data_IF_684751558507
#
_entry.id   IF_684751558507
#
_cell.length_a   1.000
_cell.length_b   1.000
_cell.length_c   1.000
_cell.angle_alpha   90.00
_cell.angle_beta   90.00
_cell.angle_gamma   90.00
#
_symmetry.space_group_name_H-M   'P 1'
#
loop_
_entity.id
_entity.type
_entity.pdbx_description
1 polymer ?
#
# COMPACT_ATOMS: atom_id res chain seq x y z
N UNK A 1 15.59 -24.17 -12.14
CA UNK A 1 16.22 -25.49 -11.64
C UNK A 1 18.18 -24.94 -10.77
N UNK A 2 18.56 -23.72 -11.40
CA UNK A 2 19.70 -22.96 -10.47
C UNK A 2 19.40 -22.28 -9.56
N UNK A 3 18.30 -21.59 -9.16
CA UNK A 3 17.85 -20.96 -8.38
C UNK A 3 17.08 -21.92 -6.93
N UNK A 4 16.58 -22.69 -7.10
CA UNK A 4 16.46 -24.34 -6.31
C UNK A 4 17.38 -24.77 -5.48
N UNK A 5 18.35 -25.01 -6.39
CA UNK A 5 19.71 -25.76 -5.53
C UNK A 5 20.57 -24.36 -4.93
N UNK A 6 20.95 -23.04 -5.76
CA UNK A 6 21.70 -22.48 -4.78
C UNK A 6 20.51 -22.30 -3.10
N UNK A 7 19.30 -22.14 -3.61
CA UNK A 7 17.94 -21.84 -2.41
C UNK A 7 18.48 -23.27 -1.29
N UNK A 8 18.44 -24.68 -1.75
CA UNK A 8 18.74 -25.08 -1.26
C UNK A 8 19.94 -25.26 -0.37
N UNK A 9 21.54 -24.84 -1.18
CA UNK A 9 22.42 -24.77 -0.70
C UNK A 9 22.92 -24.05 0.53
N UNK A 10 22.19 -22.62 0.58
CA UNK A 10 21.86 -22.00 1.48
C UNK A 10 21.06 -22.57 3.05
N UNK A 11 19.87 -23.55 2.78
CA UNK A 11 19.62 -23.98 3.61
C UNK A 11 20.05 -24.70 4.53
N UNK A 12 20.82 -25.32 3.57
CA UNK A 12 21.58 -26.74 3.94
C UNK A 12 22.74 -26.05 5.24
N UNK A 13 23.26 -25.32 4.40
CA UNK A 13 24.27 -24.16 5.45
C UNK A 13 23.92 -23.71 6.59
N UNK A 14 22.50 -23.18 7.21
CA UNK A 14 21.61 -23.04 7.99
C UNK A 14 21.06 -24.12 8.62
N UNK A 15 21.94 -24.91 8.56
CA UNK A 15 21.16 -26.72 9.19
C UNK A 15 19.26 -27.04 8.58
N UNK A 16 18.82 -26.38 8.09
CA UNK A 16 17.64 -26.77 7.84
C UNK A 16 17.22 -28.39 6.18
N UNK A 17 16.71 -28.86 6.66
CA UNK A 17 16.31 -29.92 5.28
C UNK A 17 15.73 -29.18 4.73
N UNK A 18 15.62 -29.24 3.36
CA UNK A 18 14.74 -28.74 2.41
C UNK A 18 14.85 -30.29 1.07
N UNK A 19 13.72 -29.92 0.81
CA UNK A 19 13.81 -31.09 -0.80
C UNK A 19 13.30 -30.04 -2.24
N UNK A 20 13.65 -30.28 -3.03
CA UNK A 20 12.87 -29.15 -4.26
C UNK A 20 11.96 -30.15 -5.06
N UNK A 21 10.98 -29.85 -4.71
CA UNK A 21 9.66 -29.95 -5.55
C UNK A 21 9.81 -29.33 -7.17
N UNK A 22 9.63 -29.86 -8.14
CA UNK A 22 9.54 -29.96 -9.53
C UNK A 22 7.81 -29.86 -10.07
N UNK A 23 7.15 -29.03 -10.01
CA UNK A 23 5.96 -29.02 -10.04
C UNK A 23 5.33 -29.35 -11.45
N UNK A 24 4.50 -30.44 -11.70
CA UNK A 24 4.19 -30.33 -13.59
C UNK A 24 2.83 -30.78 -13.42
N UNK A 25 1.85 -30.86 -14.15
CA UNK A 25 0.55 -31.22 -14.73
C UNK A 25 0.16 -32.93 -13.71
N UNK A 26 1.55 -33.66 -14.31
CA UNK A 26 1.38 -35.04 -13.10
C UNK A 26 1.78 -35.07 -12.04
N UNK A 27 2.02 -34.17 -10.96
CA UNK A 27 2.66 -33.70 -9.49
C UNK A 27 1.12 -33.86 -9.20
N UNK A 28 -0.42 -33.08 -9.76
CA UNK A 28 -1.46 -33.44 -8.97
C UNK A 28 -1.97 -34.90 -8.78
N UNK A 29 -1.45 -35.79 -9.49
CA UNK A 29 -1.85 -37.05 -8.77
C UNK A 29 -0.48 -37.87 -8.21
N UNK A 30 0.68 -37.44 -8.11
CA UNK A 30 2.02 -38.07 -7.76
C UNK A 30 1.88 -37.76 -6.03
N UNK A 31 1.38 -38.98 -5.61
CA UNK A 31 1.16 -39.10 -3.92
C UNK A 31 2.33 -38.88 -3.73
N UNK A 32 3.64 -39.03 -4.04
CA UNK A 32 4.73 -38.43 -3.34
C UNK A 32 4.75 -37.17 -2.79
N UNK A 33 4.71 -36.31 -4.12
CA UNK A 33 5.17 -35.08 -4.37
C UNK A 33 4.07 -33.95 -3.39
N UNK A 34 2.50 -34.61 -3.61
CA UNK A 34 1.00 -33.99 -2.42
C UNK A 34 1.41 -34.58 -1.28
N UNK A 35 1.75 -35.63 -0.73
CA UNK A 35 2.44 -35.98 0.35
C UNK A 35 3.63 -35.15 1.11
N UNK A 36 4.55 -34.70 0.27
CA UNK A 36 5.84 -33.74 0.70
C UNK A 36 5.62 -32.82 0.86
N UNK A 37 4.66 -32.30 -0.28
CA UNK A 37 4.30 -30.99 0.04
C UNK A 37 3.43 -30.11 1.11
N UNK A 38 2.15 -31.52 1.95
CA UNK A 38 1.51 -31.39 2.45
C UNK A 38 2.70 -31.37 3.88
N UNK A 39 3.32 -32.27 4.32
CA UNK A 39 4.14 -32.49 5.20
C UNK A 39 4.80 -31.56 5.00
N UNK A 40 5.22 -30.38 4.89
CA UNK A 40 5.98 -29.48 4.50
C UNK A 40 5.50 -28.27 5.72
N UNK A 41 6.57 -27.46 6.33
CA UNK A 41 6.85 -26.34 7.69
C UNK A 41 5.99 -25.12 6.89
N UNK A 42 7.20 -25.45 5.86
CA UNK A 42 8.03 -23.59 4.88
C UNK A 42 8.15 -24.14 3.51
N UNK A 43 7.51 -23.13 2.85
CA UNK A 43 7.66 -23.52 1.74
C UNK A 43 8.20 -22.24 1.05
N UNK A 44 9.08 -22.34 -0.28
CA UNK A 44 9.74 -21.67 -1.03
C UNK A 44 9.01 -21.71 -2.55
N UNK A 45 8.66 -20.57 -2.84
CA UNK A 45 8.21 -20.88 -4.58
C UNK A 45 9.25 -19.68 -5.36
N UNK A 46 10.04 -20.70 -6.31
CA UNK A 46 10.57 -19.78 -7.12
C UNK A 46 10.27 -20.12 -8.44
N UNK A 47 10.20 -18.96 -9.50
CA UNK A 47 10.35 -18.85 -11.06
C UNK A 47 10.33 -17.41 -11.05
N UNK A 48 10.43 -17.31 -12.48
CA UNK A 48 10.72 -15.80 -13.19
C UNK A 48 9.46 -16.35 -13.82
N UNK A 49 8.42 -16.91 -13.89
CA UNK A 49 7.02 -17.06 -14.84
C UNK A 49 6.12 -17.75 -14.08
N UNK A 50 5.01 -17.39 -14.56
CA UNK A 50 3.69 -18.40 -13.52
C UNK A 50 3.22 -19.34 -14.30
N UNK A 51 3.52 -19.72 -15.64
CA UNK A 51 3.07 -20.73 -16.90
C UNK A 51 2.83 -21.92 -16.45
N UNK A 52 4.36 -22.43 -15.68
CA UNK A 52 4.29 -23.67 -15.09
C UNK A 52 3.58 -24.14 -13.96
N UNK A 53 2.92 -22.79 -13.11
CA UNK A 53 2.04 -22.79 -11.97
C UNK A 53 0.94 -22.34 -12.18
N UNK A 54 0.70 -22.09 -13.18
CA UNK A 54 -0.91 -21.60 -13.14
C UNK A 54 -1.97 -22.94 -12.99
N UNK A 55 -1.50 -24.29 -12.86
CA UNK A 55 -2.81 -25.58 -13.22
C UNK A 55 -2.96 -25.88 -11.71
N UNK A 56 -1.96 -25.03 -10.67
CA UNK A 56 -2.36 -25.09 -9.14
C UNK A 56 -3.61 -24.26 -8.68
N UNK A 57 -3.95 -23.27 -9.99
CA UNK A 57 -5.12 -22.45 -9.95
C UNK A 57 -6.33 -23.24 -10.35
N UNK A 58 -6.13 -23.98 -11.04
CA UNK A 58 -7.41 -24.68 -11.54
C UNK A 58 -8.43 -25.54 -10.78
N UNK A 59 -9.92 -25.22 -11.03
CA UNK A 59 -10.74 -25.34 -9.64
C UNK A 59 -10.44 -27.38 -9.74
N UNK A 60 -10.47 -27.49 -8.68
CA UNK A 60 -10.06 -28.96 -8.33
C UNK A 60 -8.73 -29.57 -8.37
N UNK A 61 -7.75 -28.74 -8.27
CA UNK A 61 -6.30 -28.56 -7.96
C UNK A 61 -6.02 -29.56 -6.91
N UNK A 62 -5.49 -30.58 -6.59
CA UNK A 62 -5.09 -31.17 -5.15
C UNK A 62 -4.28 -30.61 -4.69
N UNK A 63 -2.90 -30.10 -5.61
CA UNK A 63 -1.87 -29.51 -5.41
C UNK A 63 -2.08 -27.91 -4.35
N UNK A 64 -3.23 -27.27 -5.40
CA UNK A 64 -4.13 -26.04 -4.99
C UNK A 64 -4.34 -25.87 -4.00
N UNK A 65 -5.68 -27.24 -3.05
CA UNK A 65 -6.55 -27.08 -2.45
C UNK A 65 -5.17 -27.69 -1.37
N UNK A 66 -4.39 -28.23 -1.22
CA UNK A 66 -3.37 -28.33 -0.43
C UNK A 66 -3.12 -26.79 0.25
N UNK A 67 -2.43 -26.23 -1.02
CA UNK A 67 -1.50 -24.76 -0.35
C UNK A 67 -2.38 -23.60 -0.08
N UNK A 68 -3.96 -23.65 -0.26
CA UNK A 68 -4.81 -23.22 0.14
C UNK A 68 -5.38 -23.74 1.46
N UNK A 69 -5.38 -24.77 2.09
CA UNK A 69 -5.95 -24.68 3.04
C UNK A 69 -4.05 -25.19 4.08
N UNK A 70 -3.42 -24.68 3.87
CA UNK A 70 -2.04 -24.76 4.46
C UNK A 70 -2.35 -23.07 4.71
N UNK A 71 -2.10 -22.41 3.59
CA UNK A 71 -2.73 -20.78 4.06
C UNK A 71 -3.26 -20.82 5.25
N UNK A 72 -4.21 -21.27 5.55
CA UNK A 72 -5.14 -21.26 6.36
C UNK A 72 -4.41 -21.70 8.14
N UNK A 73 -3.51 -22.52 7.73
CA UNK A 73 -2.60 -22.95 9.40
C UNK A 73 -1.87 -22.50 10.12
N UNK A 74 -1.94 -22.14 11.17
CA UNK A 74 -1.24 -21.35 12.02
C UNK A 74 0.31 -22.06 12.00
N UNK A 75 1.53 -20.90 11.47
CA UNK A 75 2.62 -21.09 11.79
C UNK A 75 3.20 -21.72 10.31
N UNK A 76 2.64 -21.94 9.44
CA UNK A 76 2.78 -22.38 8.17
C UNK A 76 3.63 -21.49 7.34
N UNK A 77 4.26 -21.33 6.79
CA UNK A 77 5.55 -19.71 6.04
C UNK A 77 5.34 -19.86 4.49
N UNK A 78 4.87 -19.26 3.85
CA UNK A 78 5.04 -19.23 2.53
C UNK A 78 6.40 -18.13 1.80
N UNK A 79 7.19 -18.44 1.57
CA UNK A 79 8.62 -17.20 0.60
C UNK A 79 8.07 -17.14 -0.65
N UNK A 80 7.38 -16.27 -1.61
CA UNK A 80 7.12 -16.62 -2.65
C UNK A 80 8.23 -15.04 -3.62
N UNK A 81 9.03 -15.79 -4.62
CA UNK A 81 9.86 -14.86 -5.36
C UNK A 81 9.21 -14.21 -6.57
N UNK A 82 9.24 -12.75 -6.87
CA UNK A 82 9.19 -12.49 -7.64
C UNK A 82 7.49 -12.30 -8.30
N UNK A 83 7.11 -12.56 -9.57
CA UNK A 83 5.76 -12.94 -9.83
C UNK A 83 5.14 -14.23 -9.01
N UNK A 84 5.69 -15.17 -8.60
CA UNK A 84 5.08 -16.11 -8.29
C UNK A 84 4.27 -15.86 -6.63
N UNK A 85 4.62 -14.38 -5.94
CA UNK A 85 3.56 -14.35 -5.24
C UNK A 85 2.41 -13.65 -5.23
N UNK A 86 2.19 -13.58 -6.96
CA UNK A 86 0.92 -13.35 -7.36
C UNK A 86 -0.07 -14.71 -6.90
N UNK A 87 0.70 -15.65 -6.88
CA UNK A 87 0.03 -16.76 -6.81
C UNK A 87 -0.73 -17.10 -5.72
N UNK A 88 -0.55 -16.18 -4.40
CA UNK A 88 -1.13 -16.14 -2.71
C UNK A 88 -1.99 -15.11 -2.98
N UNK A 89 -2.35 -14.32 -3.73
CA UNK A 89 -3.45 -13.14 -3.94
C UNK A 89 -4.50 -13.82 -4.08
N UNK A 90 -5.97 -12.90 -4.61
CA UNK A 90 -7.00 -13.26 -4.51
C UNK A 90 -7.14 -13.33 -6.34
N UNK A 91 -7.05 -12.33 -6.70
CA UNK A 91 -6.44 -12.77 -8.18
C UNK A 91 -5.11 -11.87 -8.48
N UNK A 92 -4.96 -11.59 -9.93
CA UNK A 92 -3.77 -10.93 -10.43
C UNK A 92 -4.22 -10.80 -11.94
N UNK A 93 -3.26 -9.82 -12.38
CA UNK A 93 -2.95 -9.57 -14.07
C UNK A 93 -2.13 -10.59 -14.55
N UNK A 94 -2.35 -10.86 -15.58
CA UNK A 94 -1.49 -11.84 -16.47
C UNK A 94 -1.13 -11.95 -17.37
N UNK A 95 0.03 -12.46 -18.15
CA UNK A 95 0.02 -11.64 -19.80
C UNK A 95 0.48 -10.68 -20.19
N UNK A 96 1.61 -10.25 -19.48
CA UNK A 96 2.37 -9.09 -19.06
C UNK A 96 3.50 -9.23 -19.83
N UNK A 97 4.05 -9.99 -19.99
CA UNK A 97 5.24 -9.96 -20.28
C UNK A 97 5.49 -10.66 -22.14
N UNK A 98 4.24 -11.04 -22.35
CA UNK A 98 4.15 -11.54 -24.03
C UNK A 98 4.29 -10.78 -25.28
N UNK A 99 3.32 -9.37 -24.81
CA UNK A 99 3.83 -8.29 -25.52
C UNK A 99 3.65 -6.98 -24.68
N UNK A 100 5.07 -6.15 -25.03
CA UNK A 100 5.69 -4.81 -24.78
C UNK A 100 4.23 -3.82 -24.24
N UNK A 101 3.17 -4.08 -25.36
CA UNK A 101 2.08 -3.15 -25.07
C UNK A 101 0.88 -4.00 -24.50
N UNK A 102 1.00 -5.34 -23.87
CA UNK A 102 -0.01 -5.67 -23.72
C UNK A 102 -1.29 -4.93 -22.79
N UNK A 103 -1.01 -4.03 -22.18
CA UNK A 103 -2.38 -3.42 -21.15
C UNK A 103 -2.56 -2.00 -22.30
N UNK A 104 -1.97 -1.78 -22.98
CA UNK A 104 -2.11 -0.69 -24.29
C UNK A 104 -3.07 -1.32 -24.96
N UNK A 105 -2.81 -2.48 -25.90
CA UNK A 105 -3.68 -3.25 -26.88
C UNK A 105 -4.76 -4.46 -26.12
N UNK A 106 -5.21 -4.51 -24.52
CA UNK A 106 -5.88 -4.84 -24.60
C UNK A 106 -5.92 -6.43 -24.28
N UNK A 107 -4.47 -6.74 -24.09
CA UNK A 107 -4.11 -8.12 -24.34
C UNK A 107 -3.81 -8.91 -22.84
N UNK A 108 -3.76 -8.00 -21.37
CA UNK A 108 -3.85 -8.82 -20.36
C UNK A 108 -5.36 -9.60 -20.30
N UNK A 109 -4.56 -10.47 -19.26
CA UNK A 109 -5.37 -11.40 -18.40
C UNK A 109 -5.64 -11.63 -17.17
N UNK A 110 -7.36 -11.49 -16.63
CA UNK A 110 -7.46 -11.61 -15.05
C UNK A 110 -7.06 -12.84 -15.00
N UNK A 111 -6.24 -13.54 -14.09
CA UNK A 111 -6.19 -15.32 -13.32
C UNK A 111 -6.97 -14.97 -11.65
N UNK A 112 -7.52 -15.95 -11.15
CA UNK A 112 -7.89 -15.89 -9.99
C UNK A 112 -6.63 -16.50 -9.15
N UNK A 113 -6.16 -16.34 -7.93
CA UNK A 113 -5.35 -16.57 -7.18
C UNK A 113 -5.63 -17.84 -6.38
N UNK A 114 -5.15 -18.58 -5.75
CA UNK A 114 -4.91 -19.22 -4.36
C UNK A 114 -5.80 -18.89 -3.33
N UNK A 115 -5.87 -17.35 -2.67
CA UNK A 115 -6.46 -17.38 -1.59
C UNK A 115 -7.66 -16.22 -1.96
N UNK A 116 -8.97 -16.31 -2.39
CA UNK A 116 -9.99 -15.74 -2.88
C UNK A 116 -10.46 -14.51 -1.86
N UNK A 117 -9.92 -14.95 -0.74
CA UNK A 117 -10.85 -14.37 0.82
C UNK A 117 -9.98 -13.17 1.18
N UNK A 118 -8.45 -13.08 0.68
CA UNK A 118 -7.54 -11.65 0.75
C UNK A 118 -8.18 -10.63 0.14
N UNK A 119 -9.09 -10.97 -0.71
CA UNK A 119 -9.51 -9.24 -1.25
C UNK A 119 -8.12 -8.40 -1.71
N UNK A 120 -7.18 -8.82 -1.96
CA UNK A 120 -5.86 -8.47 -2.46
C UNK A 120 -5.30 -8.65 -3.72
N UNK A 121 -4.60 -7.93 -4.52
CA UNK A 121 -3.75 -8.20 -5.74
C UNK A 121 -2.45 -7.43 -5.27
N UNK A 122 -1.72 -7.99 -6.03
CA UNK A 122 -0.17 -7.69 -5.84
C UNK A 122 0.61 -7.05 -7.34
N UNK A 123 1.39 -6.64 -7.19
CA UNK A 123 2.41 -6.86 -8.66
C UNK A 123 3.76 -6.64 -8.28
N UNK A 124 4.68 -7.40 -8.32
CA UNK A 124 6.19 -7.41 -8.42
C UNK A 124 6.62 -6.22 -9.31
N UNK A 125 7.97 -5.91 -9.17
CA UNK A 125 9.23 -5.46 -10.01
C UNK A 125 8.51 -3.97 -11.27
N UNK A 126 7.34 -3.46 -10.39
CA UNK A 126 6.97 -1.93 -10.79
C UNK A 126 8.05 -0.72 -11.26
N UNK A 127 8.80 -1.20 -11.01
CA UNK A 127 9.71 -0.11 -10.96
C UNK A 127 11.19 -0.47 -11.86
N UNK A 128 11.24 -1.45 -12.24
CA UNK A 128 12.25 -2.34 -12.88
C UNK A 128 12.29 -1.38 -14.18
N UNK A 129 13.80 -1.54 -14.84
CA UNK A 129 13.97 -0.85 -16.05
C UNK A 129 13.97 -1.69 -17.18
N UNK A 130 12.47 -1.72 -17.94
CA UNK A 130 11.99 -2.12 -18.77
C UNK A 130 11.23 -1.68 -19.60
N UNK A 131 10.55 -1.96 -20.51
CA UNK A 131 9.64 -1.70 -22.12
C UNK A 131 8.25 -2.28 -20.94
N UNK A 132 8.02 -2.88 -20.00
CA UNK A 132 6.80 -3.37 -19.70
C UNK A 132 6.47 -2.84 -18.45
N UNK A 133 7.01 -1.40 -18.30
CA UNK A 133 6.78 -0.21 -17.00
C UNK A 133 4.73 -0.01 -17.39
N UNK A 134 4.14 0.18 -18.54
CA UNK A 134 2.46 0.75 -18.39
C UNK A 134 2.37 -0.84 -18.09
N UNK A 135 2.24 -1.84 -18.65
CA UNK A 135 1.90 -3.32 -18.40
C UNK A 135 1.84 -3.36 -16.82
N UNK A 136 2.96 -3.30 -16.36
CA UNK A 136 3.12 -3.23 -14.88
C UNK A 136 2.23 -2.13 -14.36
N UNK A 137 2.41 -1.00 -14.41
CA UNK A 137 1.83 0.06 -14.25
C UNK A 137 -0.07 -0.11 -13.56
N UNK A 138 -0.34 -0.49 -14.70
CA UNK A 138 -1.50 -0.83 -15.33
C UNK A 138 -2.47 -2.21 -14.36
N UNK A 139 -1.26 -2.86 -14.49
CA UNK A 139 -1.99 -4.25 -13.72
C UNK A 139 -2.63 -4.73 -12.48
N UNK A 140 -1.87 -3.69 -11.43
CA UNK A 140 -2.97 -3.83 -10.21
C UNK A 140 -4.52 -3.35 -10.23
N UNK A 141 -4.50 -2.33 -10.39
CA UNK A 141 -5.49 -1.40 -10.87
C UNK A 141 -6.57 -2.03 -11.60
N UNK A 142 -6.18 -2.13 -13.31
CA UNK A 142 -6.63 -3.57 -13.85
C UNK A 142 -7.31 -4.69 -13.24
N UNK A 143 -6.54 -5.33 -12.52
CA UNK A 143 -7.24 -6.76 -11.80
C UNK A 143 -7.68 -6.20 -10.47
N UNK A 144 -7.65 -4.97 -9.78
CA UNK A 144 -8.79 -4.83 -8.84
C UNK A 144 -10.12 -4.61 -9.84
N UNK A 145 -10.55 -3.93 -10.58
CA UNK A 145 -11.51 -3.93 -10.97
C UNK A 145 -12.01 -4.96 -11.57
N UNK A 146 -11.35 -5.74 -12.73
CA UNK A 146 -11.61 -7.10 -13.20
C UNK A 146 -11.84 -8.04 -11.82
N UNK A 147 -11.30 -8.25 -11.28
CA UNK A 147 -11.50 -9.19 -10.09
C UNK A 147 -12.42 -8.39 -9.10
N UNK A 148 -13.01 -6.98 -9.11
CA UNK A 148 -13.96 -6.46 -7.95
C UNK A 148 -13.18 -6.70 -6.82
N UNK A 149 -11.61 -6.69 -6.43
CA UNK A 149 -11.14 -6.71 -5.58
C UNK A 149 -10.86 -5.19 -4.74
N UNK A 150 -10.71 -5.40 -3.36
CA UNK A 150 -10.54 -4.01 -2.51
C UNK A 150 -9.70 -3.60 -2.87
N UNK A 151 -8.08 -4.42 -2.58
CA UNK A 151 -6.68 -3.66 -2.18
C UNK A 151 -5.90 -4.25 -3.20
N UNK A 152 -4.99 -3.71 -4.09
CA UNK A 152 -3.85 -3.76 -4.57
C UNK A 152 -2.36 -2.86 -3.99
N UNK A 153 -1.76 -3.50 -4.34
CA UNK A 153 -0.45 -3.56 -4.00
C UNK A 153 0.96 -3.77 -5.27
N UNK A 154 1.86 -2.53 -5.38
CA UNK A 154 3.21 -2.68 -5.93
C UNK A 154 4.32 -2.99 -5.18
N UNK A 155 4.98 -3.53 -5.04
CA UNK A 155 5.92 -4.46 -5.43
C UNK A 155 7.10 -4.05 -6.07
N UNK A 156 8.74 -4.00 -5.82
CA UNK A 156 9.78 -3.69 -5.97
C UNK A 156 10.84 -4.61 -6.15
N UNK A 157 11.79 -4.82 -6.75
CA UNK A 157 12.63 -6.25 -6.89
C UNK A 157 13.30 -6.55 -5.99
N UNK A 158 13.81 -5.55 -4.99
CA UNK A 158 14.96 -5.51 -4.18
C UNK A 158 13.86 -5.68 -2.40
N UNK A 159 12.52 -5.51 -2.34
CA UNK A 159 11.66 -5.27 -1.00
C UNK A 159 10.94 -7.15 -0.69
N UNK A 160 11.09 -6.75 0.21
CA UNK A 160 10.62 -8.02 0.96
C UNK A 160 8.94 -7.23 1.46
N UNK A 161 7.99 -8.21 1.24
CA UNK A 161 6.55 -8.15 1.84
C UNK A 161 6.39 -9.14 2.66
N UNK A 162 5.97 -8.69 4.27
CA UNK A 162 6.30 -9.67 5.32
C UNK A 162 4.15 -9.49 5.31
N UNK A 163 3.64 -10.54 4.50
CA UNK A 163 2.06 -10.70 5.34
C UNK A 163 2.04 -11.50 6.70
N UNK A 164 1.10 -10.57 7.62
CA UNK A 164 0.62 -11.50 8.69
C UNK A 164 -0.81 -11.61 8.50
N UNK A 165 -1.11 -13.12 8.28
CA UNK A 165 -2.34 -13.49 8.48
C UNK A 165 -3.12 -13.51 10.10
N UNK A 166 -2.31 -13.32 11.20
CA UNK A 166 -3.23 -13.04 12.87
C UNK A 166 -3.22 -12.27 12.64
N UNK A 167 -3.00 -10.37 12.18
CA UNK A 167 -3.87 -8.96 12.09
C UNK A 167 -3.88 -9.01 10.62
N UNK A 168 -4.05 -9.71 9.97
CA UNK A 168 -4.32 -8.83 8.14
C UNK A 168 -3.53 -7.70 8.02
N UNK A 169 -2.28 -7.66 8.29
CA UNK A 169 -1.39 -6.42 8.05
C UNK A 169 0.12 -7.14 7.27
N UNK A 170 0.33 -5.89 6.85
CA UNK A 170 1.65 -6.12 5.58
C UNK A 170 2.87 -4.85 5.77
N UNK A 171 3.89 -5.35 6.26
CA UNK A 171 5.22 -4.82 6.29
C UNK A 171 6.06 -4.35 4.84
N UNK A 172 7.23 -3.71 4.88
CA UNK A 172 8.13 -3.53 3.83
C UNK A 172 8.83 -3.40 4.32
N UNK A 173 10.55 -3.83 3.54
CA UNK A 173 11.82 -3.52 4.07
C UNK A 173 12.44 -2.19 3.41
N UNK A 174 12.48 -2.58 2.06
CA UNK A 174 13.44 -1.29 1.01
C UNK A 174 12.90 -0.66 0.54
N UNK A 175 11.51 -1.04 0.11
CA UNK A 175 10.85 0.07 -1.00
C UNK A 175 9.58 0.70 -0.37
N UNK A 176 9.09 1.81 0.01
CA UNK A 176 7.84 2.00 0.03
C UNK A 176 6.76 1.50 -0.01
N UNK A 177 5.92 0.60 1.21
CA UNK A 177 4.71 0.85 0.95
C UNK A 177 3.76 1.12 0.53
N UNK A 178 2.99 0.85 -0.66
CA UNK A 178 2.49 1.58 -1.60
C UNK A 178 1.04 0.40 -1.25
N UNK A 179 -0.23 1.27 -1.15
CA UNK A 179 -1.27 0.26 -0.97
C UNK A 179 -2.39 0.85 -1.98
N UNK A 180 -3.04 0.43 -2.25
CA UNK A 180 -4.65 1.04 -2.81
C UNK A 180 -5.42 0.21 -2.35
N UNK A 181 -6.51 0.81 -2.06
CA UNK A 181 -7.72 1.08 -0.89
C UNK A 181 -9.23 1.53 -2.17
N UNK A 182 -9.45 0.24 -2.22
CA UNK A 182 -10.79 1.04 -3.53
C UNK A 182 -12.58 0.69 -2.46
N UNK A 183 -12.08 0.33 -1.32
CA UNK A 183 -13.40 -0.07 -0.38
C UNK A 183 -14.42 1.43 -0.28
N UNK A 184 -14.21 2.71 -0.42
CA UNK A 184 -14.95 3.71 -0.69
C UNK A 184 -15.10 4.22 -2.00
N UNK A 185 -15.15 3.28 -2.59
CA UNK A 185 -15.57 3.62 -4.33
C UNK A 185 -17.06 3.35 -4.47
N UNK A 186 -17.54 3.99 -5.11
CA UNK A 186 -18.87 3.75 -5.65
C UNK A 186 -19.12 3.62 -6.98
N UNK A 187 -17.60 4.16 -8.20
CA UNK A 187 -17.76 4.37 -9.39
C UNK A 187 -16.29 3.45 -9.81
N UNK A 188 -16.72 2.36 -10.81
CA UNK A 188 -15.38 1.81 -10.92
C UNK A 188 -15.18 1.83 -13.10
N UNK A 189 -14.82 2.32 -13.82
CA UNK A 189 -14.97 2.07 -14.92
C UNK A 189 -13.57 1.97 -16.43
N UNK A 190 -13.46 1.52 -16.99
CA UNK A 190 -12.28 1.30 -17.87
C UNK A 190 -12.24 1.96 -19.14
N UNK A 191 -11.26 1.82 -19.79
CA UNK A 191 -11.36 2.63 -21.09
C UNK A 191 -12.23 1.55 -22.39
N UNK A 192 -13.05 2.24 -23.04
CA UNK A 192 -14.02 1.89 -23.98
C UNK A 192 -12.98 2.16 -25.59
N UNK A 193 -11.99 2.96 -25.20
CA UNK A 193 -10.96 2.95 -26.93
C UNK A 193 -9.95 2.10 -26.80
N UNK A 194 -9.86 1.58 -28.60
CA UNK A 194 -9.34 0.64 -28.79
C UNK A 194 -8.15 1.03 -29.92
N UNK A 195 -6.80 1.21 -29.51
CA UNK A 195 -5.68 1.17 -29.99
C UNK A 195 -5.57 0.52 -31.54
N UNK A 196 -4.99 0.67 -32.36
CA UNK A 196 -4.59 0.27 -33.89
C UNK A 196 -4.40 -1.09 -33.85
N UNK A 197 -4.05 -2.28 -33.64
CA UNK A 197 -3.76 -3.71 -33.95
C UNK A 197 -3.92 -4.06 -32.16
N UNK A 198 -4.81 -3.84 -31.65
CA UNK A 198 -5.39 -3.85 -30.29
C UNK A 198 -6.19 -4.99 -30.16
N UNK A 199 -6.48 -5.85 -29.73
CA UNK A 199 -7.62 -6.81 -29.44
C UNK A 199 -8.78 -6.49 -28.41
N UNK A 200 -8.28 -6.02 -27.57
CA UNK A 200 -9.81 -5.25 -26.79
C UNK A 200 -8.91 -3.97 -26.52
N UNK A 201 -10.40 -3.17 -25.51
CA UNK A 201 -9.83 -1.73 -25.38
C UNK A 201 -8.76 -1.54 -24.37
N UNK A 202 -7.88 -0.50 -24.06
CA UNK A 202 -6.58 -0.35 -23.69
C UNK A 202 -7.23 -0.42 -21.93
N UNK A 203 -6.15 -1.35 -21.22
CA UNK A 203 -7.05 -1.99 -20.05
C UNK A 203 -6.46 -0.90 -18.85
N UNK A 204 -6.82 0.50 -18.67
CA UNK A 204 -6.47 1.92 -18.09
C UNK A 204 -7.92 1.65 -16.94
N UNK A 205 -8.07 2.26 -15.68
CA UNK A 205 -9.24 1.95 -15.02
C UNK A 205 -9.20 4.23 -14.81
N UNK A 206 -10.57 4.36 -14.20
CA UNK A 206 -11.06 5.13 -13.47
C UNK A 206 -11.74 4.44 -12.54
N UNK A 207 -11.15 5.07 -11.23
CA UNK A 207 -11.71 4.23 -9.75
C UNK A 207 -12.22 5.78 -9.11
N UNK A 208 -13.19 6.35 -8.67
CA UNK A 208 -13.49 7.48 -7.62
C UNK A 208 -13.57 6.80 -6.27
N UNK A 209 -12.55 7.71 -5.67
CA UNK A 209 -12.60 7.71 -3.94
C UNK A 209 -11.53 6.35 -3.66
N UNK A 210 -10.70 6.28 -5.25
CA UNK A 210 -9.41 5.42 -4.47
C UNK A 210 -8.63 6.36 -3.64
N UNK A 211 -7.86 5.67 -2.42
CA UNK A 211 -7.41 6.09 -1.33
C UNK A 211 -6.02 5.17 -1.98
N UNK A 212 -5.06 5.92 -1.85
CA UNK A 212 -3.59 5.50 -2.01
C UNK A 212 -2.74 6.08 -0.53
N UNK A 213 -2.55 4.94 0.08
CA UNK A 213 -1.88 4.85 1.61
C UNK A 213 -0.40 4.37 1.04
N UNK A 214 0.99 5.36 1.32
CA UNK A 214 2.11 5.10 1.44
C UNK A 214 3.41 5.31 2.29
N UNK A 215 3.89 4.33 2.86
CA UNK A 215 5.09 4.97 4.14
C UNK A 215 6.10 3.89 3.86
N UNK A 216 7.13 4.90 4.25
CA UNK A 216 8.46 4.44 3.62
C UNK A 216 9.04 4.14 5.48
N UNK A 217 8.47 3.74 6.58
CA UNK A 217 8.65 3.77 7.88
C UNK A 217 8.51 2.04 7.59
N UNK A 218 9.59 1.73 8.07
CA UNK A 218 9.95 0.48 7.96
C UNK A 218 9.13 -0.23 8.88
N UNK A 219 9.24 -0.06 10.48
CA UNK A 219 8.42 -0.37 11.55
C UNK A 219 6.37 -0.32 11.39
N UNK A 220 6.51 0.35 10.16
CA UNK A 220 4.77 1.07 10.09
C UNK A 220 4.66 -0.58 9.42
N UNK A 221 3.44 -1.07 9.55
CA UNK A 221 2.58 -1.88 9.20
C UNK A 221 1.16 -1.54 8.17
N UNK A 222 0.82 -1.71 7.40
CA UNK A 222 -0.41 -2.09 7.03
C UNK A 222 -1.35 -2.47 7.50
N UNK A 223 -2.33 -1.94 8.16
CA UNK A 223 -3.92 -3.15 8.92
C UNK A 223 -5.02 -2.97 7.47
N UNK A 224 -5.50 -3.99 6.67
CA UNK A 224 -6.13 -4.03 5.84
C UNK A 224 -7.41 -3.84 6.42
N UNK A 225 -7.67 -4.35 7.56
CA UNK A 225 -9.00 -4.32 8.60
C UNK A 225 -9.33 -2.80 8.82
N UNK A 226 -8.03 -2.24 9.25
CA UNK A 226 -8.54 -0.75 9.81
C UNK A 226 -8.56 0.27 8.87
N UNK A 227 -7.85 0.08 7.58
CA UNK A 227 -7.33 0.73 6.24
C UNK A 227 -6.38 1.73 6.79
N UNK A 228 -5.65 1.47 7.34
CA UNK A 228 -4.04 2.22 7.78
C UNK A 228 -2.81 1.64 8.02
N UNK A 229 -2.04 2.50 8.26
CA UNK A 229 -0.72 2.37 8.88
C UNK A 229 -0.96 1.89 10.56
N UNK A 230 -0.37 1.12 10.91
CA UNK A 230 -0.08 1.02 12.68
C UNK A 230 1.29 1.01 12.87
N UNK A 231 1.65 1.43 13.53
CA UNK A 231 3.25 1.31 14.17
C UNK A 231 3.48 0.19 15.08
N UNK A 232 4.18 -0.63 14.35
CA UNK A 232 4.74 -1.38 15.87
C UNK A 232 5.45 -1.30 16.84
N UNK A 233 4.61 -1.48 18.26
CA UNK A 233 5.25 -0.40 19.18
C UNK A 233 6.95 -0.21 19.46
N UNK A 234 6.83 0.99 19.20
CA UNK A 234 8.41 1.78 19.45
C UNK A 234 7.85 3.36 20.25
N UNK A 235 6.87 3.28 20.83
CA UNK A 235 7.13 4.63 21.72
C UNK A 235 7.27 6.09 21.06
N UNK A 236 6.40 6.10 20.13
CA UNK A 236 6.34 7.75 20.25
C UNK A 236 5.08 8.15 20.59
N UNK A 237 5.20 8.38 21.94
CA UNK A 237 4.47 8.83 22.90
C UNK A 237 2.98 10.11 21.87
N UNK A 238 2.12 9.08 21.18
CA UNK A 238 1.16 10.50 20.81
C UNK A 238 0.92 10.75 22.03
N UNK A 239 1.80 12.55 21.61
CA UNK A 239 0.08 13.29 22.12
C UNK A 239 -0.81 13.70 21.68
N UNK A 240 -1.52 13.12 22.66
CA UNK A 240 -3.31 12.53 22.54
C UNK A 240 -3.81 13.58 21.40
N UNK A 241 -3.71 13.70 20.14
CA UNK A 241 -4.36 14.50 19.03
C UNK A 241 -5.49 14.31 18.97
N UNK A 242 -6.20 14.47 19.90
CA UNK A 242 -7.72 15.02 20.13
C UNK A 242 -8.31 15.94 18.95
N UNK A 243 -8.71 15.34 17.64
CA UNK A 243 -9.51 16.63 16.87
C UNK A 243 -10.58 16.99 17.60
N UNK A 244 -10.80 18.25 17.55
CA UNK A 244 -12.12 18.44 17.80
C UNK A 244 -13.34 17.68 17.05
N UNK A 245 -14.62 17.79 17.88
CA UNK A 245 -15.66 17.23 17.01
C UNK A 245 -16.15 18.11 15.79
N UNK A 246 -15.96 17.88 14.85
CA UNK A 246 -16.41 18.78 13.59
C UNK A 246 -17.92 20.11 14.31
N UNK A 247 -17.77 21.52 14.33
CA UNK A 247 -18.22 22.21 14.07
C UNK A 247 -18.07 22.96 16.01
N UNK A 248 -17.51 22.79 16.37
CA UNK A 248 -17.51 23.69 17.69
C UNK A 248 -16.44 24.51 18.08
N UNK A 249 -15.11 24.03 17.20
CA UNK A 249 -14.36 24.82 17.18
C UNK A 249 -13.73 25.34 15.70
N UNK A 250 -13.67 26.89 15.39
CA UNK A 250 -13.06 27.18 14.16
C UNK A 250 -11.73 28.08 14.25
N UNK A 251 -10.85 27.75 13.61
CA UNK A 251 -9.60 29.23 13.56
C UNK A 251 -10.11 30.05 12.34
N UNK A 252 -9.65 31.08 13.21
CA UNK A 252 -10.01 32.61 12.51
C UNK A 252 -8.77 33.15 12.01
N UNK A 253 -8.22 32.81 10.77
CA UNK A 253 -7.01 34.44 10.33
C UNK A 253 -7.14 35.44 9.62
N UNK A 254 -6.56 36.28 9.97
CA UNK A 254 -7.05 37.67 9.46
C UNK A 254 -6.14 38.93 9.62
N UNK A 255 -5.87 39.42 8.38
CA UNK A 255 -6.16 39.42 6.77
C UNK A 255 -6.05 38.20 6.42
N UNK A 256 -6.69 37.59 5.52
CA UNK A 256 -6.19 36.99 4.64
C UNK A 256 -7.16 36.52 3.26
N UNK A 257 -6.56 36.57 2.34
CA UNK A 257 -4.94 36.88 1.97
C UNK A 257 -4.01 37.91 3.09
N UNK A 258 -2.83 37.54 3.49
CA UNK A 258 -2.10 38.63 4.76
C UNK A 258 -1.17 39.40 4.12
N UNK A 259 -0.55 40.41 4.48
CA UNK A 259 0.32 40.88 4.47
C UNK A 259 1.62 40.56 4.97
N UNK A 260 2.50 41.36 5.70
CA UNK A 260 3.43 41.67 6.59
C UNK A 260 2.95 40.56 7.94
N UNK A 261 1.80 41.11 8.60
CA UNK A 261 1.32 40.65 9.76
C UNK A 261 -0.16 40.14 9.45
N UNK A 262 -0.46 39.29 10.86
CA UNK A 262 -1.61 38.48 10.29
C UNK A 262 -2.04 37.97 11.86
N UNK A 263 -3.09 37.85 12.04
CA UNK A 263 -3.49 37.57 13.84
C UNK A 263 -4.64 36.20 13.21
N UNK A 264 -3.71 35.12 14.52
CA UNK A 264 -4.08 33.35 14.22
C UNK A 264 -4.83 33.78 15.41
N UNK A 265 -6.52 33.14 15.30
CA UNK A 265 -7.77 33.50 16.43
C UNK A 265 -8.07 32.35 16.75
N UNK A 266 -8.65 32.00 17.74
CA UNK A 266 -9.98 30.65 18.00
C UNK A 266 -11.51 31.37 18.40
N UNK A 267 -12.01 31.31 17.46
CA UNK A 267 -13.84 31.19 17.45
C UNK A 267 -14.40 30.58 19.01
N UNK A 268 -13.70 30.64 19.71
CA UNK A 268 -14.48 30.08 21.10
C UNK A 268 -13.61 30.74 22.43
N UNK A 269 -14.91 31.51 23.07
CA UNK A 269 -14.65 32.08 24.33
C UNK A 269 -13.82 31.97 25.04
N UNK A 270 -13.78 29.92 25.18
CA UNK A 270 -13.01 29.79 26.68
C UNK A 270 -12.36 28.85 26.37
N UNK A 271 -11.80 29.05 25.02
CA UNK A 271 -10.27 27.82 24.05
C UNK A 271 -9.09 29.28 24.19
N UNK A 272 -8.13 28.65 24.26
CA UNK A 272 -6.57 29.45 24.17
C UNK A 272 -5.91 28.50 23.31
N UNK A 273 -5.09 29.38 22.87
CA UNK A 273 -4.12 28.96 21.87
C UNK A 273 -2.74 28.39 22.17
N UNK A 274 -2.59 27.39 22.69
CA UNK A 274 -0.98 27.05 23.38
C UNK A 274 0.14 26.99 22.38
N UNK A 275 0.22 26.52 21.02
CA UNK A 275 1.46 26.25 19.85
C UNK A 275 0.42 26.70 18.45
N UNK A 276 1.31 27.69 17.70
CA UNK A 276 1.04 27.96 16.62
C UNK A 276 2.14 27.12 15.39
N UNK A 277 2.35 26.45 15.03
CA UNK A 277 3.02 25.80 13.88
C UNK A 277 2.93 26.06 12.47
N UNK A 278 3.09 26.59 11.91
CA UNK A 278 3.47 27.02 10.38
C UNK A 278 4.49 26.77 9.33
N UNK A 279 3.77 25.73 7.89
CA UNK A 279 4.27 24.96 6.82
C UNK A 279 4.41 25.43 5.47
N UNK A 280 5.50 25.93 4.80
CA UNK A 280 5.50 26.16 3.47
C UNK A 280 4.49 24.98 3.06
N UNK A 281 4.08 24.63 1.37
CA UNK A 281 3.35 23.80 0.79
C UNK A 281 4.23 22.41 0.65
N UNK A 282 5.63 22.51 0.74
CA UNK A 282 6.30 21.68 0.37
C UNK A 282 6.78 21.27 2.06
N UNK A 283 6.08 21.03 3.03
CA UNK A 283 6.04 20.81 4.28
C UNK A 283 7.59 21.35 5.01
N UNK A 284 8.22 22.12 4.70
CA UNK A 284 8.79 22.90 5.36
C UNK A 284 8.60 23.73 6.37
N UNK A 285 8.91 23.58 8.05
CA UNK A 285 8.34 25.02 9.06
C UNK A 285 9.03 25.65 9.13
N UNK A 286 8.75 27.13 8.85
CA UNK A 286 8.60 28.41 8.52
C UNK A 286 8.29 28.99 9.84
N UNK A 287 7.56 28.81 10.59
CA UNK A 287 7.43 29.58 12.50
C UNK A 287 7.22 28.61 13.11
N UNK A 288 7.26 29.23 14.58
CA UNK A 288 7.09 28.11 15.78
C UNK A 288 6.81 29.10 16.75
N UNK A 289 6.00 29.59 17.47
CA UNK A 289 5.41 30.13 18.39
C UNK A 289 6.09 29.52 19.53
N UNK A 290 6.62 30.47 20.33
CA UNK A 290 7.32 29.76 21.47
C UNK A 290 6.15 29.21 22.42
N UNK A 291 6.77 28.36 22.95
CA UNK A 291 6.31 27.14 24.43
C UNK A 291 6.37 27.98 25.39
N UNK A 292 5.59 29.01 25.54
CA UNK A 292 5.06 30.14 26.91
C UNK A 292 4.02 30.34 26.86
N UNK A 293 2.70 29.66 27.10
CA UNK A 293 1.61 29.49 27.66
C UNK A 293 1.55 31.04 27.25
N UNK A 294 0.81 31.36 26.47
CA UNK A 294 -0.10 32.86 25.89
C UNK A 294 -0.94 32.65 27.58
N UNK A 295 -0.62 33.72 28.47
CA UNK A 295 -1.62 34.15 29.85
C UNK A 295 -2.80 33.30 29.44
N UNK A 296 -3.31 33.05 30.72
CA UNK A 296 -4.82 32.52 30.68
C UNK A 296 -5.66 33.11 29.84
N UNK A 297 -6.30 33.54 28.65
CA UNK A 297 -7.06 34.12 27.67
C UNK A 297 -6.56 35.10 26.85
N UNK A 298 -5.49 34.37 26.26
CA UNK A 298 -4.68 35.40 24.91
C UNK A 298 -5.75 33.99 23.86
N UNK A 299 -6.41 35.31 23.45
CA UNK A 299 -7.84 34.25 21.93
C UNK A 299 -6.67 34.37 20.47
N UNK A 300 -5.26 35.50 20.35
CA UNK A 300 -5.22 35.82 19.32
C UNK A 300 -3.57 35.77 19.16
N UNK A 301 -3.04 35.14 18.01
CA UNK A 301 -1.62 35.17 18.25
C UNK A 301 -0.98 35.94 16.83
N UNK A 302 -0.31 37.41 17.56
CA UNK A 302 0.08 37.94 15.66
C UNK A 302 1.27 37.08 15.15
N UNK A 303 1.32 37.14 13.97
CA UNK A 303 2.41 36.93 13.43
C UNK A 303 2.95 37.17 12.32
N UNK A 304 3.92 37.75 12.18
CA UNK A 304 5.18 38.75 11.49
C UNK A 304 5.53 37.08 10.07
N UNK A 305 4.73 37.54 8.75
CA UNK A 305 5.62 36.77 7.90
C UNK A 305 6.56 37.33 6.87
N UNK A 306 7.62 38.55 7.24
CA UNK A 306 8.42 39.46 6.16
C UNK A 306 9.48 38.76 5.72
N UNK A 307 9.83 37.36 6.35
CA UNK A 307 10.76 36.39 5.69
C UNK A 307 9.99 35.36 4.70
N UNK A 308 9.16 35.30 4.75
CA UNK A 308 8.44 34.62 3.88
C UNK A 308 8.47 34.75 1.94
N UNK A 309 8.27 33.88 1.52
CA UNK A 309 8.01 34.09 0.16
C UNK A 309 5.97 34.02 0.09
N UNK A 310 5.69 34.95 -0.84
CA UNK A 310 4.17 34.93 -1.28
C UNK A 310 3.98 33.26 -1.68
N UNK A 311 2.79 33.27 -1.43
CA UNK A 311 2.45 31.72 -1.56
C UNK A 311 0.96 31.12 -0.71
N UNK A 312 1.09 29.57 -0.46
CA UNK A 312 0.03 29.16 0.30
C UNK A 312 0.95 28.62 1.39
N UNK A 313 0.37 29.04 2.61
CA UNK A 313 1.03 27.97 3.90
C UNK A 313 0.01 27.54 4.35
N UNK A 314 0.29 26.13 5.24
CA UNK A 314 -0.96 25.54 6.50
C UNK A 314 -0.14 25.31 7.63
N UNK A 315 -1.16 25.89 8.77
CA UNK A 315 -0.91 26.01 9.69
C UNK A 315 -1.91 25.25 10.98
N UNK A 316 -1.00 24.39 12.12
CA UNK A 316 -1.39 23.69 13.09
C UNK A 316 -1.84 24.89 14.56
N UNK A 317 -2.64 25.05 14.47
CA UNK A 317 -2.71 25.85 16.05
C UNK A 317 -3.37 24.39 17.16
N UNK A 318 -2.64 24.51 18.56
CA UNK A 318 -2.62 23.50 19.35
C UNK A 318 -3.62 24.43 20.46
N UNK A 319 -4.79 23.67 20.64
CA UNK A 319 -5.48 23.75 22.27
C UNK A 319 -6.00 23.11 22.86
N UNK A 320 -6.25 23.26 24.14
CA UNK A 320 -6.64 22.17 25.36
C UNK A 320 -7.73 21.40 24.89
N UNK A 321 -8.71 21.83 23.64
CA UNK A 321 -9.95 20.76 23.31
C UNK A 321 -9.32 19.91 22.19
N UNK A 322 -7.88 20.13 21.52
CA UNK A 322 -7.32 19.63 20.17
C UNK A 322 -6.29 20.40 18.88
N UNK A 323 -5.89 19.98 18.06
CA UNK A 323 -5.25 20.47 17.11
C UNK A 323 -6.47 21.36 16.06
N UNK A 324 -6.15 22.71 15.50
CA UNK A 324 -6.98 23.21 14.70
C UNK A 324 -6.12 23.25 13.49
N UNK A 325 -6.89 23.13 11.74
CA UNK A 325 -6.08 23.36 11.15
C UNK A 325 -5.98 24.29 10.14
N UNK A 326 -5.41 25.49 9.51
CA UNK A 326 -5.94 27.10 8.76
C UNK A 326 -4.64 26.47 7.84
N UNK A 327 -5.49 27.40 6.56
CA UNK A 327 -4.47 27.99 5.63
C UNK A 327 -4.53 30.09 5.53
N UNK A 328 -3.13 29.99 5.65
CA UNK A 328 -2.88 31.52 5.02
C UNK A 328 -2.50 31.48 3.78
N UNK A 329 -2.59 32.41 3.12
CA UNK A 329 -2.13 33.50 1.85
C UNK A 329 -1.40 34.25 1.67
N UNK A 330 -0.13 34.35 1.60
CA UNK A 330 1.12 35.56 1.99
C UNK A 330 1.27 36.13 0.36
N UNK A 331 0.81 37.69 0.37
CA UNK A 331 0.82 38.15 -1.13
C UNK A 331 2.36 38.78 -0.73
#
# INVERSE_FOLDING_TARGET
MSQSNALRTTLSSLSYSAEILNYTQNSESDTSFTSTLNGSTTLFVVGDDLTGLKPVLNPGSICGGILLSKLQQPGWRVFAFGETGKLFTSGFSDNLTSDIYAAYRGKMTFATGLNPDANLVYQSTLFDDSDLYENRMCSALWAMFKGRLRFGMYGNATSVYNFRSSDSSVTSSNFPLLIFDASESTLCDSSVYRATSSIAPRQVIAINNLRISASNVRTSSFSFSQRKFVESTTSIKDEDIVEPEKGQLSLSIFPNPAGIDFTVSVKDEKTTISRVEIFSITGERVFTSKESFLDEGVKSLSVNSSAWAAGTYLMRAYTPKGILFGKVVIN
#
